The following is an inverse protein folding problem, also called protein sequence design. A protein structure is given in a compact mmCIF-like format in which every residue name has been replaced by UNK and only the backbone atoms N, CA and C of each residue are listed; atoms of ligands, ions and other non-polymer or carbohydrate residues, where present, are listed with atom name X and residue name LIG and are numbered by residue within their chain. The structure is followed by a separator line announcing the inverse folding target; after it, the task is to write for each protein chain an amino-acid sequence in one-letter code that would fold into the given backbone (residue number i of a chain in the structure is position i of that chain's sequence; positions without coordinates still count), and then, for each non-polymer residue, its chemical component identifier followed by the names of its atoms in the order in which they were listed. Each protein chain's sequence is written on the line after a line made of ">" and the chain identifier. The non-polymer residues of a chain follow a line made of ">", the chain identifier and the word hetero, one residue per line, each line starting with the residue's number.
data_IF_067571292995
#
_entry.id   IF_067571292995
#
_cell.length_a   1.000
_cell.length_b   1.000
_cell.length_c   1.000
_cell.angle_alpha   90.00
_cell.angle_beta   90.00
_cell.angle_gamma   90.00
#
_symmetry.space_group_name_H-M   'P 1'
#
loop_
_entity.id
_entity.type
_entity.pdbx_description
1 polymer ?
#
# COMPACT_ATOMS: atom_id res chain seq x y z
N UNK A 1 -6.59 -3.46 2.94
CA UNK A 1 -5.80 -4.25 2.14
C UNK A 1 -6.51 -4.21 0.78
N UNK A 2 -5.84 -3.95 -0.32
CA UNK A 2 -6.11 -4.23 -1.60
C UNK A 2 -7.05 -5.27 -2.01
N UNK A 3 -8.21 -4.94 -2.84
CA UNK A 3 -8.85 -6.13 -3.51
C UNK A 3 -8.41 -6.76 -4.36
N UNK A 4 -7.36 -6.19 -5.31
CA UNK A 4 -6.71 -6.70 -5.88
C UNK A 4 -4.90 -6.76 -5.95
N UNK A 5 -4.79 -8.37 -5.34
CA UNK A 5 -2.99 -8.58 -4.87
C UNK A 5 -3.06 -8.93 -6.22
N UNK A 6 -1.27 -8.86 -6.65
CA UNK A 6 -0.90 -9.76 -7.15
C UNK A 6 0.29 -10.69 -7.28
N UNK A 7 0.12 -11.64 -7.73
CA UNK A 7 1.05 -13.11 -7.68
C UNK A 7 2.29 -13.14 -8.53
N UNK A 8 3.38 -13.43 -8.11
CA UNK A 8 4.68 -13.59 -8.99
C UNK A 8 4.23 -14.76 -9.35
N UNK A 9 4.50 -14.86 -11.15
CA UNK A 9 4.44 -16.64 -11.62
C UNK A 9 6.20 -16.62 -11.46
N UNK A 10 6.75 -16.11 -11.25
CA UNK A 10 8.22 -16.81 -11.51
C UNK A 10 8.45 -17.63 -9.64
N UNK A 11 8.43 -16.48 -8.73
CA UNK A 11 8.38 -16.72 -6.90
C UNK A 11 7.58 -16.92 -6.16
N UNK A 12 6.22 -16.91 -6.72
CA UNK A 12 4.97 -17.30 -5.47
C UNK A 12 4.55 -16.20 -5.00
N UNK A 13 5.65 -15.03 -4.79
CA UNK A 13 5.12 -14.12 -3.60
C UNK A 13 3.86 -13.18 -4.25
N UNK A 14 2.73 -12.75 -3.46
CA UNK A 14 2.34 -12.08 -3.56
C UNK A 14 2.18 -10.75 -2.87
N UNK A 15 2.14 -10.06 -3.74
CA UNK A 15 2.31 -8.35 -3.57
C UNK A 15 0.96 -7.13 -3.48
N UNK A 16 0.66 -6.67 -2.21
CA UNK A 16 -0.02 -5.96 -2.07
C UNK A 16 -0.12 -4.82 -1.53
N UNK A 17 -0.91 -3.78 -1.58
CA UNK A 17 -1.00 -2.54 -1.03
C UNK A 17 -2.15 -2.06 -0.15
N UNK A 18 -1.53 -1.05 0.61
CA UNK A 18 -3.14 -0.97 1.59
C UNK A 18 -3.31 1.10 1.35
N UNK A 19 -4.19 1.18 1.22
CA UNK A 19 -4.17 3.02 1.02
C UNK A 19 -4.98 3.21 2.45
N UNK A 20 -5.11 4.30 2.66
CA UNK A 20 -6.08 5.21 4.06
C UNK A 20 -5.96 6.70 3.92
N UNK A 21 -7.16 7.49 4.59
CA UNK A 21 -7.39 8.54 4.78
C UNK A 21 -6.41 9.07 6.27
N UNK A 22 -5.76 8.41 6.95
CA UNK A 22 -4.51 8.56 7.67
C UNK A 22 -3.25 7.67 7.47
N UNK A 23 -2.08 8.95 7.83
CA UNK A 23 -1.29 7.82 7.44
C UNK A 23 -0.85 6.79 8.51
N UNK A 24 0.02 6.13 7.81
CA UNK A 24 0.60 5.54 6.10
C UNK A 24 -0.45 6.00 5.24
N UNK A 25 -0.47 6.98 4.40
CA UNK A 25 -1.66 7.03 3.58
C UNK A 25 -1.84 5.81 2.56
N UNK A 26 -0.74 5.22 2.14
CA UNK A 26 -0.27 3.84 1.53
C UNK A 26 0.88 2.85 1.92
N UNK A 27 0.37 1.71 2.01
CA UNK A 27 1.53 0.85 3.00
C UNK A 27 1.53 -0.08 1.72
N UNK A 28 2.72 -0.77 1.69
CA UNK A 28 3.13 -1.70 0.73
C UNK A 28 3.61 -3.63 1.13
N UNK A 29 3.27 -4.13 1.20
CA UNK A 29 3.66 -5.71 1.56
C UNK A 29 3.65 -6.54 1.13
N UNK A 30 4.72 -7.43 0.76
CA UNK A 30 4.99 -8.71 0.44
C UNK A 30 4.35 -9.52 0.87
N UNK A 31 4.02 -11.28 0.59
CA UNK A 31 4.14 -12.36 0.95
C UNK A 31 4.99 -13.51 0.37
N UNK A 32 5.79 -14.22 0.70
CA UNK A 32 6.24 -14.82 0.07
C UNK A 32 5.35 -16.29 -0.21
N UNK A 33 6.04 -17.26 -1.06
CA UNK A 33 5.18 -18.38 -1.59
C UNK A 33 4.87 -19.37 -0.99
N UNK A 34 5.00 -19.56 0.65
CA UNK A 34 5.03 -19.94 2.07
C UNK A 34 3.63 -19.56 3.09
N UNK A 35 3.43 -17.77 2.48
CA UNK A 35 2.24 -17.27 3.14
C UNK A 35 2.72 -16.43 4.01
N UNK A 36 4.37 -16.46 4.43
CA UNK A 36 4.92 -15.42 5.54
C UNK A 36 4.68 -13.86 4.60
N UNK A 37 4.66 -13.06 5.93
CA UNK A 37 4.37 -11.65 5.58
C UNK A 37 6.13 -11.02 5.67
N UNK A 38 6.72 -10.48 4.64
CA UNK A 38 7.49 -9.89 4.73
C UNK A 38 7.88 -8.72 5.76
N UNK A 39 8.58 -7.82 6.13
CA UNK A 39 8.70 -6.41 6.76
C UNK A 39 7.65 -5.84 5.86
N UNK A 40 6.44 -4.82 6.54
CA UNK A 40 5.52 -4.13 6.00
C UNK A 40 6.74 -2.57 5.59
N UNK A 41 6.61 -2.06 4.60
CA UNK A 41 6.86 -0.54 4.21
C UNK A 41 5.74 0.13 4.68
N UNK A 42 5.51 0.73 6.31
CA UNK A 42 5.13 1.42 6.43
C UNK A 42 5.26 2.61 7.74
N UNK A 43 5.40 3.94 7.23
CA UNK A 43 5.29 4.51 8.16
C UNK A 43 4.37 4.69 9.32
N UNK A 44 5.01 4.96 10.35
CA UNK A 44 4.06 5.11 12.31
C UNK A 44 2.43 5.00 12.03
N UNK A 45 1.89 4.24 12.95
CA UNK A 45 0.94 4.11 13.39
C UNK A 45 0.08 4.60 14.39
N UNK A 46 -0.08 5.80 14.34
CA UNK A 46 -0.76 6.79 15.30
C UNK A 46 -1.45 7.82 14.30
N UNK A 47 -2.91 7.49 14.10
CA UNK A 47 -4.01 8.28 14.47
C UNK A 47 -5.22 7.91 13.84
N UNK A 48 -6.28 7.16 14.15
CA UNK A 48 -7.25 6.80 13.82
C UNK A 48 -8.47 8.16 14.59
N UNK A 49 -9.21 7.95 14.18
CA UNK A 49 -10.75 8.79 14.53
C UNK A 49 -10.76 10.57 14.00
N UNK A 50 -11.74 10.55 13.12
CA UNK A 50 -12.80 11.50 13.15
C UNK A 50 -12.91 12.26 11.42
N UNK A 51 -14.43 11.74 11.05
CA UNK A 51 -14.67 12.78 9.67
C UNK A 51 -15.69 12.08 9.06
N UNK A 52 -17.24 12.07 9.49
CA UNK A 52 -18.07 11.70 8.72
C UNK A 52 -18.44 12.24 7.56
N UNK A 53 -18.07 12.05 6.38
CA UNK A 53 -17.81 12.44 5.13
C UNK A 53 -18.00 11.45 3.52
N UNK A 54 -18.31 11.59 2.80
CA UNK A 54 -18.10 11.25 1.27
C UNK A 54 -16.18 10.74 1.45
N UNK A 55 -15.84 9.58 1.51
CA UNK A 55 -14.38 9.49 1.80
C UNK A 55 -13.94 9.81 0.57
N UNK A 56 -14.72 9.50 -0.88
CA UNK A 56 -14.05 9.87 -1.91
C UNK A 56 -14.71 10.82 -2.97
N UNK A 57 -13.81 11.20 -3.61
CA UNK A 57 -14.03 12.31 -4.66
C UNK A 57 -13.23 12.75 -5.65
N UNK A 58 -14.07 13.60 -6.80
CA UNK A 58 -12.64 13.81 -7.68
C UNK A 58 -12.40 14.97 -7.88
N UNK A 59 -11.19 15.42 -8.32
CA UNK A 59 -10.65 16.88 -8.01
C UNK A 59 -10.17 16.85 -9.72
N UNK A 60 -10.46 17.44 -11.18
CA UNK A 60 -9.68 17.78 -12.02
C UNK A 60 -8.13 18.12 -12.17
N UNK A 61 -8.15 19.14 -11.15
CA UNK A 61 -6.93 20.22 -10.63
C UNK A 61 -5.51 19.16 -10.59
N UNK A 62 -5.70 17.55 -10.08
CA UNK A 62 -5.11 16.97 -9.32
C UNK A 62 -3.83 16.58 -10.51
N UNK A 63 -2.78 16.03 -10.06
CA UNK A 63 -1.77 15.68 -11.44
C UNK A 63 -1.73 14.10 -11.34
N UNK A 64 -2.03 13.46 -11.94
CA UNK A 64 -1.74 11.90 -11.80
C UNK A 64 -0.32 11.49 -11.75
N UNK A 65 0.03 10.50 -10.64
CA UNK A 65 1.60 10.34 -10.41
C UNK A 65 1.72 8.99 -10.58
N UNK A 66 2.50 8.33 -10.52
CA UNK A 66 3.21 6.67 -11.25
C UNK A 66 3.83 6.60 -9.82
N UNK A 67 3.98 5.83 -8.81
CA UNK A 67 4.93 5.57 -8.10
C UNK A 67 5.76 3.88 -8.97
N UNK A 68 6.83 4.40 -8.32
CA UNK A 68 8.31 3.30 -8.50
C UNK A 68 8.47 2.28 -7.31
N UNK A 69 8.16 1.33 -7.10
CA UNK A 69 8.95 0.77 -5.92
C UNK A 69 9.91 -0.48 -6.14
N UNK A 70 11.04 -0.85 -6.41
CA UNK A 70 11.64 -1.53 -6.09
C UNK A 70 10.95 -3.08 -5.12
N UNK A 71 10.73 -4.14 -6.11
CA UNK A 71 10.13 -5.27 -5.42
C UNK A 71 11.07 -5.81 -3.92
N UNK A 72 12.23 -5.43 -3.53
CA UNK A 72 12.86 -5.56 -2.21
C UNK A 72 13.25 -4.44 -1.82
N UNK A 73 13.03 -3.44 -1.46
CA UNK A 73 12.86 -1.84 -0.86
C UNK A 73 13.29 -1.99 0.11
N UNK A 74 13.96 -2.05 1.39
CA UNK A 74 14.00 -2.18 2.93
C UNK A 74 14.24 -0.76 2.84
N UNK A 75 14.27 0.60 2.75
CA UNK A 75 13.97 1.72 2.79
C UNK A 75 13.21 2.90 2.17
N UNK A 76 12.44 3.77 2.54
CA UNK A 76 11.89 4.52 2.27
C UNK A 76 12.48 5.34 1.39
N UNK A 77 12.19 5.97 0.18
CA UNK A 77 12.53 6.87 -0.67
C UNK A 77 12.48 8.24 0.26
#
# INVERSE_FOLDING_TARGET
>A
MTAHPKKDPKTGEMFAFRYGPVPPFLTYFTLDAEGEKRPDLGMSPMDMIIGGGSPLGSDPATVPMIGVLPRYATDEP
#
